data_IF_798582642740
#
_entry.id   IF_798582642740
#
_cell.length_a   1.000
_cell.length_b   1.000
_cell.length_c   1.000
_cell.angle_alpha   90.00
_cell.angle_beta   90.00
_cell.angle_gamma   90.00
#
_symmetry.space_group_name_H-M   'P 1'
#
loop_
_entity.id
_entity.type
_entity.pdbx_description
1 polymer ?
#
# COMPACT_ATOMS: atom_id res chain seq x y z
N UNK A 1 18.50 16.50 24.55
CA UNK A 1 17.70 18.03 24.21
C UNK A 1 16.94 18.11 23.27
N UNK A 2 17.53 18.24 22.23
CA UNK A 2 16.44 18.47 20.69
C UNK A 2 16.16 17.56 20.18
N UNK A 3 16.57 16.07 20.20
CA UNK A 3 15.69 14.67 19.95
C UNK A 3 14.95 14.27 20.58
N UNK A 4 14.58 14.79 22.06
CA UNK A 4 13.65 14.36 22.96
C UNK A 4 12.66 15.56 22.34
N UNK A 5 12.73 16.73 22.32
CA UNK A 5 12.08 17.83 22.01
C UNK A 5 11.45 17.49 20.29
N UNK A 6 12.23 16.83 19.34
CA UNK A 6 11.41 16.91 17.86
C UNK A 6 10.72 15.62 18.49
N UNK A 7 10.82 14.39 19.07
CA UNK A 7 9.66 13.32 19.70
C UNK A 7 8.34 14.14 20.12
N UNK A 8 8.37 14.80 20.92
CA UNK A 8 7.49 15.42 21.59
C UNK A 8 6.50 16.12 20.56
N UNK A 9 7.42 16.96 19.85
CA UNK A 9 7.06 17.28 18.76
C UNK A 9 6.35 16.97 18.09
N UNK A 10 6.73 15.68 17.46
CA UNK A 10 6.11 14.84 16.33
C UNK A 10 4.76 14.02 16.76
N UNK A 11 4.89 13.53 18.42
CA UNK A 11 3.87 12.82 18.92
C UNK A 11 2.87 14.09 19.51
N UNK A 12 2.89 15.22 19.62
CA UNK A 12 2.13 16.39 19.98
C UNK A 12 1.74 16.42 18.61
N UNK A 13 2.15 16.63 17.34
CA UNK A 13 1.57 16.75 16.06
C UNK A 13 0.61 15.61 15.65
N UNK A 14 1.13 14.83 15.29
CA UNK A 14 -0.15 13.28 15.56
C UNK A 14 -1.37 13.71 16.31
N UNK A 15 -1.07 13.57 17.65
CA UNK A 15 -2.21 13.98 18.61
C UNK A 15 -3.39 14.96 17.95
N UNK A 16 -2.54 15.79 17.84
CA UNK A 16 -3.61 17.08 17.05
C UNK A 16 -4.22 16.98 15.91
N UNK A 17 -3.35 16.27 15.06
CA UNK A 17 -4.14 15.63 13.23
C UNK A 17 -5.42 15.09 13.58
N UNK A 18 -5.30 13.96 14.60
CA UNK A 18 -6.04 12.69 15.24
C UNK A 18 -7.34 13.87 15.94
N UNK A 19 -7.46 14.53 16.51
CA UNK A 19 -7.92 15.51 17.47
C UNK A 19 -9.30 16.47 16.29
N UNK A 20 -8.36 17.01 15.31
CA UNK A 20 -8.95 17.78 14.21
C UNK A 20 -9.71 17.14 13.42
N UNK A 21 -9.11 15.87 12.88
CA UNK A 21 -9.71 14.61 11.86
C UNK A 21 -11.50 14.41 12.91
N UNK A 22 -10.99 14.05 14.23
CA UNK A 22 -12.29 13.52 15.22
C UNK A 22 -13.66 15.06 14.77
N UNK A 23 -13.28 16.18 14.67
CA UNK A 23 -14.07 17.39 14.44
C UNK A 23 -14.90 17.47 13.32
N UNK A 24 -13.46 17.06 12.13
CA UNK A 24 -14.43 17.09 10.92
C UNK A 24 -15.57 15.83 10.05
N UNK A 25 -16.31 16.93 9.57
CA UNK A 25 -17.75 16.26 9.21
C UNK A 25 -17.65 15.98 7.45
N UNK A 26 -16.90 16.40 6.86
CA UNK A 26 -16.22 17.12 5.55
C UNK A 26 -15.51 15.70 5.06
N UNK A 27 -16.58 14.12 4.94
CA UNK A 27 -16.08 12.83 4.94
C UNK A 27 -15.92 12.82 3.47
N UNK A 28 -15.14 12.06 2.87
CA UNK A 28 -15.58 11.27 1.10
C UNK A 28 -16.22 10.22 1.54
N UNK A 29 -16.91 9.68 0.67
CA UNK A 29 -17.66 8.36 0.39
C UNK A 29 -16.90 7.08 0.70
N UNK A 30 -17.42 6.38 1.71
CA UNK A 30 -16.59 5.02 1.85
C UNK A 30 -16.66 4.16 0.17
N UNK A 31 -16.15 3.20 -0.03
CA UNK A 31 -15.93 2.31 -1.35
C UNK A 31 -17.11 1.21 -0.90
N UNK A 32 -17.96 1.19 -1.84
CA UNK A 32 -18.93 -0.08 -1.24
C UNK A 32 -18.81 -1.13 -2.46
N UNK A 33 -18.54 -1.08 -3.48
CA UNK A 33 -18.14 -1.82 -4.62
C UNK A 33 -17.32 -3.21 -3.96
N UNK A 34 -17.18 -3.41 -3.03
CA UNK A 34 -16.44 -4.28 -2.35
C UNK A 34 -17.36 -4.43 -1.09
N UNK A 35 -18.20 -5.53 -0.59
CA UNK A 35 -19.72 -5.39 0.43
C UNK A 35 -18.68 -5.29 1.70
N UNK A 36 -17.27 -5.77 1.82
CA UNK A 36 -16.36 -5.86 3.35
C UNK A 36 -16.14 -4.39 3.42
N UNK A 37 -15.70 -3.61 2.64
CA UNK A 37 -15.36 -2.29 2.49
C UNK A 37 -16.44 -1.58 3.22
N UNK A 38 -17.49 -1.48 2.26
CA UNK A 38 -18.97 -0.91 2.89
C UNK A 38 -18.96 -0.98 4.41
N UNK A 39 -18.74 -1.57 5.01
CA UNK A 39 -19.30 -2.18 6.23
C UNK A 39 -18.13 -0.66 7.41
N UNK A 40 -17.17 -0.45 6.85
CA UNK A 40 -16.54 0.58 7.90
C UNK A 40 -16.95 1.81 8.34
N UNK A 41 -17.14 2.17 9.32
CA UNK A 41 -17.40 3.78 9.53
C UNK A 41 -16.60 4.67 9.16
N UNK A 42 -17.39 5.56 7.98
CA UNK A 42 -16.48 6.59 7.54
C UNK A 42 -16.08 7.49 8.77
N UNK A 43 -16.31 7.84 9.70
CA UNK A 43 -15.84 8.21 11.29
C UNK A 43 -14.18 8.25 11.54
N UNK A 44 -13.95 6.58 10.97
CA UNK A 44 -13.07 6.08 11.65
C UNK A 44 -11.66 6.68 10.77
N UNK A 45 -10.26 7.05 11.38
CA UNK A 45 -9.76 7.91 11.29
C UNK A 45 -7.87 7.22 11.93
N UNK A 46 -6.66 6.90 11.47
CA UNK A 46 -5.48 6.52 12.39
C UNK A 46 -4.68 7.47 11.44
N UNK A 47 -3.50 7.22 12.33
CA UNK A 47 -2.49 7.42 11.79
C UNK A 47 -1.03 6.85 12.92
N UNK A 48 -0.25 6.68 12.05
CA UNK A 48 0.93 6.27 12.79
C UNK A 48 2.44 6.79 11.99
N UNK A 49 3.10 6.89 13.43
CA UNK A 49 4.62 7.13 12.38
C UNK A 49 5.93 5.76 12.93
N UNK A 50 6.97 5.75 12.48
CA UNK A 50 7.91 4.98 12.71
C UNK A 50 9.09 5.58 12.75
N UNK A 51 9.84 5.81 13.38
CA UNK A 51 11.05 6.42 13.29
C UNK A 51 12.16 5.72 12.81
N UNK A 52 12.95 5.74 12.18
CA UNK A 52 14.21 5.53 11.99
C UNK A 52 15.17 4.16 13.64
N UNK A 53 14.71 4.74 14.33
CA UNK A 53 15.44 3.97 15.61
C UNK A 53 14.56 3.02 15.82
N UNK A 54 13.08 2.77 15.41
CA UNK A 54 12.21 2.01 15.49
C UNK A 54 10.83 2.31 16.56
N UNK A 55 10.81 3.27 17.42
CA UNK A 55 9.59 4.39 17.88
C UNK A 55 8.82 4.42 16.95
N UNK A 56 7.85 4.04 17.57
CA UNK A 56 5.86 4.05 16.94
C UNK A 56 5.44 5.16 17.71
N UNK A 57 4.85 5.77 16.97
CA UNK A 57 3.84 6.92 17.40
C UNK A 57 2.66 6.64 16.78
N UNK A 58 1.08 6.43 17.38
CA UNK A 58 0.08 6.33 16.92
C UNK A 58 -0.86 7.43 17.41
N UNK A 59 -2.16 7.37 16.87
CA UNK A 59 -3.14 8.32 17.12
C UNK A 59 -4.49 8.00 16.72
N UNK A 60 -5.48 8.62 16.46
CA UNK A 60 -6.99 7.54 16.57
C UNK A 60 -6.50 6.40 16.63
N UNK A 61 -8.05 5.69 15.22
CA UNK A 61 -7.75 4.39 15.42
C UNK A 61 -6.26 3.44 14.84
N UNK A 62 -5.33 3.81 14.82
CA UNK A 62 -4.37 3.42 14.74
C UNK A 62 -4.14 1.94 14.24
N UNK A 63 -4.69 1.57 15.43
CA UNK A 63 -4.37 -0.22 15.96
C UNK A 63 -5.56 -0.95 15.21
N UNK A 64 -6.48 -0.54 14.33
CA UNK A 64 -7.62 -0.81 13.58
C UNK A 64 -7.39 -1.79 12.06
N UNK A 65 -7.20 -3.05 12.07
CA UNK A 65 -7.11 -3.79 10.88
C UNK A 65 -7.75 -3.37 10.12
N UNK A 66 -7.30 -3.10 9.12
CA UNK A 66 -7.81 -2.87 7.22
C UNK A 66 -7.28 -3.68 6.10
N UNK A 67 -8.01 -3.66 5.36
CA UNK A 67 -7.09 -3.92 3.81
C UNK A 67 -7.04 -3.46 2.76
N UNK A 68 -5.11 -3.55 3.26
CA UNK A 68 -4.18 -2.96 2.22
C UNK A 68 -4.50 -2.19 1.27
N UNK A 69 -5.69 -3.16 0.36
CA UNK A 69 -5.76 -2.84 -0.96
C UNK A 69 -3.99 -2.73 -2.12
N UNK A 70 -4.77 -1.31 -2.71
CA UNK A 70 -3.43 -1.55 -3.83
C UNK A 70 -2.45 -0.66 -3.28
N UNK A 71 -2.06 -0.93 -2.21
CA UNK A 71 -1.18 -0.71 -1.15
C UNK A 71 -0.04 -1.64 -1.74
N UNK A 72 -0.81 -3.04 -1.86
CA UNK A 72 -0.13 -4.53 -2.19
C UNK A 72 1.06 -4.25 -2.98
N UNK A 73 0.59 -3.43 -3.94
CA UNK A 73 1.83 -3.19 -5.16
C UNK A 73 2.74 -2.62 -4.81
N UNK A 74 3.19 -2.43 -4.06
CA UNK A 74 4.95 -1.57 -3.65
C UNK A 74 5.76 -2.86 -3.34
N UNK A 75 4.84 -3.92 -2.11
CA UNK A 75 5.35 -5.45 -1.67
C UNK A 75 5.61 -6.26 -2.55
N UNK A 76 4.27 -6.16 -3.72
CA UNK A 76 4.92 -7.30 -4.86
C UNK A 76 6.05 -6.78 -6.06
N UNK A 77 5.80 -5.36 -6.06
CA UNK A 77 7.15 -4.97 -6.97
C UNK A 77 8.06 -5.02 -6.77
N UNK A 78 8.70 -5.12 -5.09
CA UNK A 78 9.76 -5.46 -4.47
C UNK A 78 10.29 -6.93 -4.30
N UNK A 79 9.27 -7.96 -4.32
CA UNK A 79 9.75 -9.18 -4.87
C UNK A 79 10.05 -9.73 -5.92
N UNK A 80 9.22 -8.71 -6.94
CA UNK A 80 9.48 -9.60 -8.32
C UNK A 80 10.62 -8.52 -8.83
N UNK A 81 11.12 -7.27 -8.40
CA UNK A 81 12.71 -6.90 -8.54
C UNK A 81 13.66 -7.72 -7.96
N UNK A 82 13.74 -8.12 -6.56
CA UNK A 82 14.50 -9.21 -6.12
C UNK A 82 14.67 -10.69 -6.75
N UNK A 83 13.34 -11.02 -7.63
CA UNK A 83 13.19 -12.26 -8.46
C UNK A 83 14.13 -12.09 -9.74
N UNK A 84 13.98 -11.07 -9.96
CA UNK A 84 14.00 -10.83 -11.76
C UNK A 84 14.90 -9.68 -12.22
N UNK A 85 15.25 -8.53 -11.24
CA UNK A 85 16.14 -7.65 -11.30
C UNK A 85 15.33 -6.55 -12.25
N UNK A 86 16.00 -5.77 -13.29
CA UNK A 86 15.43 -4.59 -14.60
C UNK A 86 15.09 -5.76 -15.34
N UNK A 87 14.91 -7.44 -15.77
CA UNK A 87 14.19 -7.51 -16.86
C UNK A 87 12.27 -7.45 -16.54
N UNK A 88 12.11 -7.00 -15.29
CA UNK A 88 10.74 -6.73 -15.00
C UNK A 88 10.56 -5.47 -15.93
N UNK A 89 10.83 -4.68 -16.70
CA UNK A 89 11.34 -3.42 -17.17
C UNK A 89 10.76 -3.77 -18.79
N UNK A 90 11.03 -5.08 -18.80
CA UNK A 90 10.62 -5.30 -20.49
C UNK A 90 9.15 -5.75 -20.79
N UNK A 91 8.86 -5.63 -19.65
CA UNK A 91 7.24 -6.52 -19.29
C UNK A 91 5.91 -4.89 -18.62
N UNK A 92 6.60 -4.24 -17.65
CA UNK A 92 5.77 -3.18 -17.13
C UNK A 92 7.26 -2.14 -17.26
N UNK A 93 6.31 -0.92 -17.86
CA UNK A 93 7.25 0.36 -18.12
C UNK A 93 7.51 1.19 -16.45
N UNK A 94 7.79 2.22 -16.08
CA UNK A 94 8.17 3.10 -15.32
C UNK A 94 7.40 4.73 -15.32
N UNK A 95 6.34 4.86 -15.85
CA UNK A 95 6.24 6.17 -16.26
C UNK A 95 4.77 6.54 -15.40
N UNK A 96 4.14 7.49 -15.32
CA UNK A 96 2.94 7.70 -14.64
C UNK A 96 2.13 7.99 -16.07
N UNK A 97 1.13 7.46 -15.88
CA UNK A 97 -0.16 7.38 -16.76
C UNK A 97 -0.78 8.63 -17.30
N UNK A 98 -0.78 9.42 -16.44
CA UNK A 98 -2.13 10.24 -16.53
C UNK A 98 -2.93 10.20 -16.79
N UNK A 99 -3.59 9.12 -16.98
CA UNK A 99 -4.99 8.52 -17.18
C UNK A 99 -5.59 7.82 -15.65
N UNK A 100 -6.56 7.51 -15.16
CA UNK A 100 -6.91 6.94 -14.64
C UNK A 100 -6.35 5.62 -14.45
N UNK A 101 -6.31 4.68 -13.14
CA UNK A 101 -5.01 3.60 -13.27
C UNK A 101 -5.86 2.19 -13.79
N UNK A 102 -7.00 2.20 -14.30
CA UNK A 102 -7.89 1.46 -15.17
C UNK A 102 -8.24 1.63 -16.07
N UNK A 103 -7.83 2.78 -17.05
CA UNK A 103 -7.34 3.09 -18.40
C UNK A 103 -7.39 1.87 -19.98
N UNK A 104 -7.98 0.99 -20.28
CA UNK A 104 -8.12 0.18 -21.17
C UNK A 104 -7.49 1.06 -22.29
N UNK A 105 -7.73 2.03 -22.83
CA UNK A 105 -7.55 2.71 -23.95
C UNK A 105 -6.13 3.24 -24.10
N UNK A 106 -5.43 3.94 -22.56
CA UNK A 106 -4.14 3.74 -23.05
C UNK A 106 -3.07 2.63 -22.91
N UNK A 107 -3.84 1.38 -22.15
CA UNK A 107 -3.30 -0.33 -22.53
C UNK A 107 -2.91 -0.21 -23.72
N UNK A 108 -4.03 0.11 -25.01
CA UNK A 108 -4.72 -0.20 -25.89
C UNK A 108 -3.22 0.08 -27.13
N UNK A 109 -3.43 1.66 -26.68
CA UNK A 109 -1.95 2.58 -27.01
C UNK A 109 -0.73 2.45 -26.78
N UNK A 110 -0.77 1.63 -25.68
CA UNK A 110 0.92 1.22 -25.43
C UNK A 110 0.87 -0.36 -25.87
N UNK A 111 0.33 -0.90 -27.03
CA UNK A 111 0.37 -2.18 -27.24
C UNK A 111 0.59 -3.15 -26.43
N UNK A 112 -0.25 -3.08 -24.98
CA UNK A 112 -0.33 -4.28 -24.25
C UNK A 112 0.09 -4.56 -23.10
N UNK A 113 1.44 -3.16 -23.11
CA UNK A 113 2.74 -2.80 -22.05
C UNK A 113 2.01 -2.44 -21.00
N UNK A 114 1.83 -2.59 -19.85
CA UNK A 114 1.24 -1.53 -19.08
C UNK A 114 2.36 -0.41 -18.85
N UNK A 115 1.93 0.83 -18.18
CA UNK A 115 2.79 2.05 -18.09
C UNK A 115 3.75 1.96 -16.76
N UNK A 116 2.94 1.22 -15.71
CA UNK A 116 3.97 1.17 -14.62
C UNK A 116 3.28 0.32 -13.61
N UNK A 117 4.01 -0.60 -12.31
CA UNK A 117 3.49 -1.67 -11.61
C UNK A 117 2.43 -1.27 -11.00
N UNK A 118 2.04 0.38 -10.64
CA UNK A 118 1.14 0.75 -9.68
C UNK A 118 -0.01 1.27 -9.89
N UNK A 119 -0.53 0.66 -11.52
CA UNK A 119 -1.93 0.66 -12.46
C UNK A 119 -2.53 -1.23 -12.32
N UNK A 120 -3.37 -1.12 -12.16
CA UNK A 120 -3.80 -2.56 -12.30
C UNK A 120 -3.64 -3.76 -13.24
N UNK A 121 -3.24 -3.11 -14.46
CA UNK A 121 -2.80 -3.74 -16.04
C UNK A 121 -1.33 -4.36 -15.44
N UNK A 122 -0.37 -3.23 -14.82
CA UNK A 122 1.06 -3.52 -14.10
C UNK A 122 1.46 -4.24 -13.02
N UNK A 123 0.07 -4.19 -12.33
CA UNK A 123 0.01 -4.76 -10.90
C UNK A 123 -0.07 -6.67 -11.53
N UNK A 124 -1.20 -6.83 -12.00
CA UNK A 124 -1.30 -7.92 -12.52
C UNK A 124 -0.03 -9.00 -13.37
N UNK A 125 1.13 -8.18 -14.31
CA UNK A 125 2.07 -8.30 -14.91
C UNK A 125 2.94 -8.79 -13.55
N UNK A 126 2.99 -7.81 -12.46
CA UNK A 126 4.12 -8.40 -11.95
C UNK A 126 3.52 -10.02 -11.21
N UNK A 127 2.41 -9.71 -10.71
CA UNK A 127 1.47 -10.62 -10.17
C UNK A 127 2.06 -12.52 -11.06
N UNK A 128 1.79 -11.85 -12.35
CA UNK A 128 2.58 -13.19 -13.01
C UNK A 128 4.45 -13.49 -13.25
N UNK A 129 4.72 -12.26 -13.21
CA UNK A 129 6.32 -12.84 -12.87
C UNK A 129 6.42 -13.15 -11.32
N UNK A 130 5.54 -13.23 -10.77
CA UNK A 130 5.94 -13.65 -9.06
C UNK A 130 5.35 -15.20 -8.80
N UNK A 131 4.19 -15.35 -9.81
CA UNK A 131 3.86 -16.65 -9.87
C UNK A 131 4.53 -17.92 -10.94
N UNK A 132 5.48 -16.92 -12.06
CA UNK A 132 6.21 -17.50 -12.77
C UNK A 132 7.06 -18.99 -11.90
N UNK A 133 6.90 -20.80 -12.18
CA UNK A 133 7.52 -21.04 -11.56
C UNK A 133 7.33 -21.95 -10.31
N UNK A 134 6.07 -20.84 -9.67
CA UNK A 134 4.82 -21.11 -8.35
C UNK A 134 3.88 -22.20 -8.89
N UNK A 135 3.52 -22.73 -7.86
CA UNK A 135 1.78 -22.90 -7.78
C UNK A 135 1.39 -21.68 -6.68
N UNK A 136 -0.23 -21.59 -6.97
CA UNK A 136 -0.39 -19.97 -6.36
C UNK A 136 0.15 -19.99 -5.06
N UNK A 137 -0.74 -20.85 -4.32
CA UNK A 137 -0.32 -21.31 -2.75
C UNK A 137 1.40 -20.79 -2.53
N UNK A 138 2.02 -20.80 -3.02
CA UNK A 138 3.57 -20.72 -2.65
C UNK A 138 3.72 -19.42 -3.57
N UNK A 139 3.41 -18.60 -4.23
CA UNK A 139 3.67 -17.01 -4.31
C UNK A 139 2.76 -16.42 -3.20
N UNK A 140 1.71 -16.59 -2.61
CA UNK A 140 0.74 -16.40 -1.72
C UNK A 140 1.36 -16.06 -0.74
N UNK A 141 2.38 -17.68 -0.11
CA UNK A 141 3.38 -17.62 0.93
C UNK A 141 4.14 -16.84 1.31
N UNK A 142 4.66 -16.58 -0.18
CA UNK A 142 6.20 -15.96 -0.56
C UNK A 142 6.00 -14.51 0.01
N UNK A 143 4.72 -13.58 -0.80
CA UNK A 143 4.04 -12.40 -0.99
C UNK A 143 3.84 -12.13 0.96
N UNK A 144 3.02 -13.31 1.56
CA UNK A 144 2.68 -12.78 3.47
C UNK A 144 3.58 -13.21 4.11
N UNK A 145 4.50 -14.21 4.01
CA UNK A 145 5.60 -13.84 4.87
C UNK A 145 6.54 -12.86 4.51
N UNK A 146 7.20 -11.79 3.22
CA UNK A 146 7.70 -11.06 3.39
C UNK A 146 7.03 -9.56 3.70
N UNK A 147 5.63 -10.22 3.68
CA UNK A 147 5.02 -8.73 4.26
C UNK A 147 5.17 -8.71 6.00
N UNK A 148 4.95 -9.90 6.45
CA UNK A 148 5.31 -10.35 7.94
C UNK A 148 6.79 -9.68 8.47
N UNK A 149 7.70 -10.23 7.40
CA UNK A 149 8.79 -9.82 8.05
C UNK A 149 9.27 -8.45 7.53
N UNK A 150 8.57 -7.41 6.76
CA UNK A 150 8.79 -6.05 6.94
C UNK A 150 7.53 -5.31 7.91
N UNK A 151 6.64 -5.60 8.35
CA UNK A 151 5.96 -4.80 9.23
C UNK A 151 6.78 -5.58 10.47
N UNK A 152 7.51 -6.39 10.91
CA UNK A 152 7.95 -7.50 11.91
C UNK A 152 6.28 -8.46 12.90
N UNK A 153 5.83 -8.79 12.20
CA UNK A 153 4.09 -9.04 13.00
C UNK A 153 3.79 -10.17 11.96
N UNK A 154 3.60 -11.51 12.61
CA UNK A 154 3.53 -12.71 12.42
C UNK A 154 1.80 -12.84 11.95
N UNK A 155 1.07 -11.91 12.62
CA UNK A 155 -0.22 -12.22 12.60
C UNK A 155 -1.24 -11.31 11.42
N UNK A 156 -0.43 -10.90 10.80
CA UNK A 156 -0.91 -10.98 9.19
C UNK A 156 -1.13 -11.86 8.26
#
# INVERSE_FOLDING_TARGET
MAEIEAMAELEQALADVAAEMAERSDRGEVATYIPQLGKVDPKKFGIAAVTNDGRVILAGDADQPFSIQSVSKVFTLTLALGKVGDALWHRVGREPSGNPFNSIVQLEHENGIPRNPFINAGAIVVSDVLLAGHQPREAIGEILRFIQFLADDETI
#
